data_IF_718591725835
#
_entry.id   IF_718591725835
#
_cell.length_a   1.000
_cell.length_b   1.000
_cell.length_c   1.000
_cell.angle_alpha   90.00
_cell.angle_beta   90.00
_cell.angle_gamma   90.00
#
_symmetry.space_group_name_H-M   'P 1'
#
loop_
_entity.id
_entity.type
_entity.pdbx_description
1 polymer ?
#
# COMPACT_ATOMS: atom_id res chain seq x y z
N UNK A 1 -7.09 10.02 15.68
CA UNK A 1 -5.43 9.16 16.38
C UNK A 1 -5.09 8.50 14.90
N UNK A 2 -3.92 8.66 14.37
CA UNK A 2 -2.85 8.29 13.53
C UNK A 2 -3.36 6.70 13.34
N UNK A 3 -3.49 6.03 12.01
CA UNK A 3 -3.22 5.00 11.81
C UNK A 3 -2.22 4.10 11.34
N UNK A 4 -1.99 2.84 12.25
CA UNK A 4 -1.17 1.96 11.18
C UNK A 4 -1.17 1.02 10.95
N UNK A 5 -0.85 0.74 9.56
CA UNK A 5 -1.54 -0.49 9.18
C UNK A 5 -0.19 -1.71 8.77
N UNK A 6 -0.26 -2.55 9.55
CA UNK A 6 0.33 -3.81 9.53
C UNK A 6 -0.55 -5.10 8.14
N UNK A 7 0.34 -5.81 7.45
CA UNK A 7 0.08 -6.46 6.55
C UNK A 7 0.49 -7.80 6.70
N UNK A 8 -0.23 -8.88 6.95
CA UNK A 8 0.04 -10.40 7.42
C UNK A 8 -0.44 -10.06 9.11
N UNK A 9 -0.33 -11.49 9.55
CA UNK A 9 -0.47 -11.77 11.12
C UNK A 9 -2.16 -11.59 11.16
N UNK A 10 -2.52 -12.06 13.01
CA UNK A 10 -3.24 -12.14 13.99
C UNK A 10 -3.76 -10.55 13.94
N UNK A 11 -5.23 -10.13 14.02
CA UNK A 11 -5.44 -9.12 14.74
C UNK A 11 -4.69 -9.04 16.19
N UNK A 12 -4.46 -9.63 16.82
CA UNK A 12 -4.08 -9.80 18.14
C UNK A 12 -2.46 -9.93 18.34
N UNK A 13 -2.07 -9.97 17.14
CA UNK A 13 -0.27 -10.17 16.85
C UNK A 13 -0.03 -8.49 16.75
N UNK A 14 -1.05 -7.88 15.55
CA UNK A 14 -1.12 -6.48 15.05
C UNK A 14 -1.14 -5.58 16.39
N UNK A 15 -2.25 -5.68 17.04
CA UNK A 15 -2.61 -5.00 18.11
C UNK A 15 -1.52 -5.47 18.95
N UNK A 16 -1.22 -6.00 19.63
CA UNK A 16 0.38 -6.28 20.49
C UNK A 16 0.84 -5.46 20.40
N UNK A 17 1.58 -5.49 18.93
CA UNK A 17 2.75 -4.38 18.43
C UNK A 17 2.63 -3.10 18.54
N UNK A 18 1.30 -2.98 18.60
CA UNK A 18 1.16 -1.21 18.59
C UNK A 18 0.12 -0.66 17.54
N UNK A 19 -0.11 -1.71 16.25
CA UNK A 19 -0.92 -1.22 15.11
C UNK A 19 -2.34 -0.95 15.48
N UNK A 20 -3.44 -0.45 14.66
CA UNK A 20 -4.32 -0.45 14.94
C UNK A 20 -5.31 -0.37 13.49
N UNK A 21 -4.75 -0.77 12.59
CA UNK A 21 -5.19 -0.94 10.77
C UNK A 21 -4.33 -2.40 10.91
N UNK A 22 -5.25 -3.16 10.19
CA UNK A 22 -5.06 -4.96 10.14
C UNK A 22 -5.62 -5.23 8.65
N UNK A 23 -4.41 -6.03 8.11
CA UNK A 23 -5.55 -6.72 6.83
C UNK A 23 -6.00 -7.58 7.03
N UNK A 24 -7.42 -7.98 6.23
CA UNK A 24 -8.43 -8.59 6.60
C UNK A 24 -8.69 -9.65 5.24
N UNK A 25 -9.51 -10.55 5.05
CA UNK A 25 -10.34 -11.11 3.89
C UNK A 25 -11.33 -11.08 4.14
N UNK A 26 -12.15 -11.97 5.36
CA UNK A 26 -13.35 -12.33 5.89
C UNK A 26 -13.51 -11.57 6.85
N UNK A 27 -15.40 -11.07 6.94
CA UNK A 27 -16.15 -10.56 7.98
C UNK A 27 -15.99 -10.93 9.47
N UNK A 28 -15.84 -12.31 9.68
CA UNK A 28 -15.15 -12.63 11.07
C UNK A 28 -14.13 -12.05 11.43
N UNK A 29 -13.28 -11.76 10.90
CA UNK A 29 -11.97 -11.56 11.00
C UNK A 29 -12.12 -9.84 11.93
N UNK A 30 -12.92 -9.12 10.94
CA UNK A 30 -13.51 -7.50 11.13
C UNK A 30 -14.16 -7.87 12.41
N UNK A 31 -15.14 -8.87 12.91
CA UNK A 31 -16.04 -8.89 13.27
C UNK A 31 -15.34 -9.26 14.98
N UNK A 32 -13.98 -10.12 15.25
CA UNK A 32 -12.80 -10.48 16.16
C UNK A 32 -12.28 -9.43 16.42
N UNK A 33 -12.18 -7.86 15.43
CA UNK A 33 -11.15 -6.74 15.74
C UNK A 33 -11.16 -6.28 17.61
N UNK A 34 -10.26 -6.52 18.13
CA UNK A 34 -10.12 -5.77 18.88
C UNK A 34 -10.27 -4.31 19.11
N UNK A 35 -11.00 -3.62 20.02
CA UNK A 35 -11.68 -2.21 20.56
C UNK A 35 -10.29 -1.36 19.77
N UNK A 36 -10.73 -0.11 19.23
CA UNK A 36 -9.72 0.69 18.84
C UNK A 36 -9.20 0.28 17.15
N UNK A 37 -9.27 -0.74 16.78
CA UNK A 37 -8.68 -1.21 15.75
C UNK A 37 -9.86 -0.95 14.32
N UNK A 38 -9.04 -1.11 13.47
CA UNK A 38 -9.75 -1.07 11.85
C UNK A 38 -9.18 -2.11 11.00
N UNK A 39 -10.05 -2.23 10.36
CA UNK A 39 -9.57 -3.40 8.98
C UNK A 39 -9.79 -2.73 7.46
N UNK A 40 -8.34 -3.24 6.84
CA UNK A 40 -8.12 -2.83 5.88
C UNK A 40 -8.28 -3.96 4.79
N UNK A 41 -9.62 -4.00 3.77
CA UNK A 41 -9.97 -5.41 3.48
C UNK A 41 -8.95 -5.48 2.40
N UNK A 42 -8.34 -7.07 1.88
CA UNK A 42 -7.03 -7.19 1.08
C UNK A 42 -8.26 -8.18 0.05
N UNK A 43 -8.19 -7.56 -1.12
CA UNK A 43 -9.36 -7.97 -2.18
C UNK A 43 -8.65 -8.72 -3.30
N UNK A 44 -7.35 -8.41 -3.58
CA UNK A 44 -6.53 -8.54 -4.61
C UNK A 44 -7.80 -8.89 -5.79
N UNK A 45 -8.47 -7.85 -6.43
CA UNK A 45 -9.03 -7.68 -7.42
C UNK A 45 -8.68 -6.72 -8.72
N UNK A 46 -8.62 -6.49 -9.33
CA UNK A 46 -8.60 -5.50 -10.66
C UNK A 46 -8.75 -5.61 -11.92
N UNK A 47 -9.83 -6.46 -12.06
CA UNK A 47 -10.46 -6.51 -13.15
C UNK A 47 -11.84 -6.26 -13.32
N UNK A 48 -11.98 -5.05 -12.44
CA UNK A 48 -13.42 -4.33 -12.67
C UNK A 48 -14.32 -5.10 -11.43
N UNK A 49 -16.09 -4.50 -12.08
CA UNK A 49 -16.62 -4.85 -10.84
C UNK A 49 -17.46 -6.48 -11.24
N UNK A 50 -16.66 -7.00 -11.25
CA UNK A 50 -16.88 -9.10 -11.59
C UNK A 50 -18.07 -9.26 -10.46
N UNK A 51 -18.39 -10.56 -10.64
CA UNK A 51 -18.97 -11.08 -9.61
C UNK A 51 -18.09 -11.10 -8.04
N UNK A 52 -16.82 -11.90 -8.49
CA UNK A 52 -16.00 -12.47 -7.23
C UNK A 52 -15.68 -10.88 -6.76
N UNK A 53 -15.48 -9.71 -7.67
CA UNK A 53 -15.24 -8.27 -6.52
C UNK A 53 -16.62 -7.96 -5.63
N UNK A 54 -17.79 -8.54 -6.13
CA UNK A 54 -18.81 -8.23 -5.65
C UNK A 54 -19.05 -9.54 -4.22
N UNK A 55 -19.04 -10.24 -5.02
CA UNK A 55 -18.90 -11.46 -3.36
C UNK A 55 -18.17 -11.04 -2.34
N UNK A 56 -16.62 -10.39 -2.88
CA UNK A 56 -15.76 -10.38 -1.38
C UNK A 56 -15.99 -8.46 -0.97
N UNK A 57 -16.75 -8.06 -1.35
CA UNK A 57 -17.07 -6.53 -0.76
C UNK A 57 -18.40 -6.39 0.50
N UNK A 58 -19.35 -7.30 -0.64
CA UNK A 58 -20.68 -7.34 0.22
C UNK A 58 -21.20 -7.58 1.52
N UNK A 59 -19.42 -8.77 1.55
CA UNK A 59 -19.97 -8.98 3.13
C UNK A 59 -19.67 -7.88 4.46
N UNK A 60 -19.01 -6.73 3.87
CA UNK A 60 -18.25 -5.73 4.67
C UNK A 60 -19.03 -4.73 4.67
N UNK A 61 -19.95 -4.50 3.85
CA UNK A 61 -20.80 -2.69 3.41
C UNK A 61 -21.38 -2.70 4.76
N UNK A 62 -21.79 -1.62 5.46
CA UNK A 62 -22.18 -1.05 6.57
C UNK A 62 -21.20 -1.31 8.01
N UNK A 63 -20.64 -2.22 7.46
CA UNK A 63 -19.38 -2.54 9.55
C UNK A 63 -18.88 -1.08 9.60
N UNK A 64 -18.85 -0.62 10.52
CA UNK A 64 -17.53 0.52 10.60
C UNK A 64 -16.67 0.73 11.20
N UNK A 65 -16.31 -0.72 11.32
CA UNK A 65 -14.36 -1.23 11.57
C UNK A 65 -13.96 -1.65 10.37
N UNK A 66 -14.64 -1.41 9.04
CA UNK A 66 -13.82 -1.27 8.08
C UNK A 66 -13.43 -0.38 7.59
N UNK A 67 -12.09 0.02 7.89
CA UNK A 67 -11.86 1.46 7.05
C UNK A 67 -11.88 1.66 5.49
N UNK A 68 -10.96 0.72 4.81
CA UNK A 68 -11.12 0.94 3.63
C UNK A 68 -10.78 -0.84 2.81
N UNK A 69 -10.34 -0.71 1.86
CA UNK A 69 -10.03 -1.90 0.83
C UNK A 69 -8.70 -1.41 0.21
N UNK A 70 -8.01 -2.50 0.15
CA UNK A 70 -6.44 -2.94 -0.22
C UNK A 70 -6.99 -4.08 -1.52
N UNK A 71 -6.87 -2.95 -2.68
CA UNK A 71 -7.46 -3.63 -4.21
C UNK A 71 -6.34 -4.67 -4.95
N UNK A 72 -5.22 -3.91 -5.33
CA UNK A 72 -3.96 -4.38 -5.55
C UNK A 72 -2.59 -4.22 -4.61
N UNK A 73 -2.01 -5.09 -4.79
CA UNK A 73 -0.85 -4.60 -4.49
C UNK A 73 0.22 -4.67 -5.70
N UNK A 74 0.84 -3.27 -6.35
CA UNK A 74 1.69 -3.18 -7.12
C UNK A 74 0.96 -3.45 -8.31
N UNK A 75 -0.44 -3.16 -8.78
CA UNK A 75 -1.18 -3.66 -10.08
C UNK A 75 0.13 -3.37 -11.74
N UNK A 76 0.23 -4.42 -12.35
CA UNK A 76 0.49 -3.90 -13.27
C UNK A 76 0.30 -3.41 -14.64
N UNK A 77 0.17 -2.17 -14.87
CA UNK A 77 -0.10 -1.07 -16.00
C UNK A 77 -0.45 -1.99 -17.53
N UNK A 78 0.85 -2.98 -18.22
CA UNK A 78 1.58 -3.15 -19.33
C UNK A 78 1.05 -4.40 -19.03
N UNK A 79 0.89 -5.40 -18.07
CA UNK A 79 1.18 -6.85 -18.17
C UNK A 79 2.24 -7.62 -18.31
N UNK A 80 3.30 -6.78 -18.73
CA UNK A 80 4.63 -7.74 -18.66
C UNK A 80 5.45 -8.07 -17.75
N UNK A 81 5.23 -7.86 -16.34
CA UNK A 81 5.04 -8.85 -15.03
C UNK A 81 4.31 -9.59 -14.54
N UNK A 82 3.15 -8.90 -14.45
CA UNK A 82 2.14 -9.54 -13.89
C UNK A 82 0.47 -9.32 -14.67
N UNK A 83 -0.50 -9.97 -14.65
CA UNK A 83 -1.62 -9.42 -14.96
C UNK A 83 -2.06 -8.36 -15.17
N UNK A 84 -2.55 -7.88 -16.23
CA UNK A 84 -2.53 -6.39 -16.84
C UNK A 84 -4.06 -5.64 -15.86
N UNK A 85 -3.89 -4.95 -15.19
CA UNK A 85 -4.58 -4.10 -14.39
C UNK A 85 -5.01 -2.70 -15.05
N UNK A 86 -6.13 -2.71 -15.91
CA UNK A 86 -6.71 -1.29 -16.50
C UNK A 86 -7.05 -0.41 -15.67
N UNK A 87 -6.79 1.19 -15.79
CA UNK A 87 -7.28 1.76 -14.97
C UNK A 87 -8.37 2.03 -14.81
N UNK A 88 -9.58 1.44 -15.83
CA UNK A 88 -10.71 1.52 -15.89
C UNK A 88 -11.60 0.67 -14.88
N UNK A 89 -10.89 -0.46 -14.39
CA UNK A 89 -11.47 -1.37 -13.94
C UNK A 89 -11.43 -1.49 -12.53
N UNK A 90 -10.16 -0.74 -12.17
CA UNK A 90 -9.99 0.21 -10.49
C UNK A 90 -10.46 1.14 -10.40
N UNK A 91 -10.66 1.68 -11.56
CA UNK A 91 -11.83 2.96 -11.38
C UNK A 91 -13.39 2.61 -11.26
N UNK A 92 -14.16 1.84 -12.12
CA UNK A 92 -15.24 0.85 -11.55
C UNK A 92 -15.05 0.03 -10.53
N UNK A 93 -13.98 -0.29 -9.89
CA UNK A 93 -13.97 -1.05 -8.47
C UNK A 93 -14.16 0.20 -7.47
N UNK A 94 -13.46 1.30 -7.56
CA UNK A 94 -13.27 2.33 -6.42
C UNK A 94 -15.06 3.14 -6.78
N UNK A 95 -15.17 3.62 -7.52
CA UNK A 95 -16.23 4.33 -7.81
C UNK A 95 -17.69 2.74 -6.77
N UNK A 96 -17.70 1.78 -7.49
CA UNK A 96 -18.56 0.46 -6.94
C UNK A 96 -18.44 0.71 -5.35
N UNK A 97 -17.13 0.92 -4.58
CA UNK A 97 -17.01 1.15 -3.23
C UNK A 97 -18.05 2.42 -2.64
N UNK A 98 -17.45 3.13 -3.49
CA UNK A 98 -17.68 4.82 -3.04
C UNK A 98 -19.52 4.88 -2.76
N UNK A 99 -19.91 4.18 -3.63
CA UNK A 99 -21.57 4.46 -4.40
C UNK A 99 -22.17 3.92 -2.98
N UNK A 100 -21.96 2.83 -2.31
CA UNK A 100 -22.04 1.51 -1.03
C UNK A 100 -21.53 2.32 0.05
N UNK A 101 -20.10 2.57 0.47
CA UNK A 101 -19.42 3.07 1.41
C UNK A 101 -18.74 4.15 1.59
N UNK A 102 -19.45 5.63 0.92
CA UNK A 102 -18.93 6.77 0.42
C UNK A 102 -17.30 7.31 1.70
N UNK A 103 -17.58 6.39 2.80
CA UNK A 103 -16.20 6.70 3.68
C UNK A 103 -15.40 5.76 3.72
N UNK A 104 -15.81 4.67 2.80
CA UNK A 104 -14.21 3.98 2.95
C UNK A 104 -13.18 4.08 2.14
N UNK A 105 -11.83 4.23 2.17
CA UNK A 105 -10.77 4.38 1.51
C UNK A 105 -10.87 3.48 0.39
N UNK A 106 -9.82 3.73 -0.70
CA UNK A 106 -9.74 2.57 -1.66
C UNK A 106 -8.36 2.68 -1.89
N UNK A 107 -7.51 1.74 -1.48
CA UNK A 107 -6.08 1.75 -1.48
C UNK A 107 -5.04 0.67 -2.66
N UNK A 108 -4.35 1.51 -2.93
CA UNK A 108 -2.98 0.29 -3.90
C UNK A 108 -2.12 0.64 -3.67
N UNK A 109 -1.05 -0.60 -3.26
CA UNK A 109 0.32 0.15 -3.66
C UNK A 109 0.93 0.20 -5.06
N UNK A 110 1.56 1.30 -5.36
CA UNK A 110 1.69 1.74 -6.69
C UNK A 110 2.95 0.96 -7.25
N UNK A 111 2.97 0.45 -7.82
CA UNK A 111 3.74 -0.41 -9.06
C UNK A 111 4.91 0.80 -9.26
N UNK A 112 6.25 1.02 -9.05
CA UNK A 112 7.36 1.67 -9.81
C UNK A 112 7.84 0.73 -11.04
N UNK A 113 7.83 1.30 -11.95
CA UNK A 113 7.95 0.72 -13.55
C UNK A 113 9.37 1.62 -13.88
N UNK A 114 9.79 2.12 -13.09
CA UNK A 114 11.21 2.92 -13.52
C UNK A 114 12.45 1.75 -12.47
N UNK A 115 13.57 2.24 -11.90
CA UNK A 115 14.31 1.71 -11.23
C UNK A 115 14.35 2.86 -10.12
N UNK A 116 15.33 1.78 -8.74
CA UNK A 116 15.46 2.28 -7.51
C UNK A 116 16.75 3.61 -7.68
N UNK A 117 17.23 4.23 -9.07
CA UNK A 117 17.86 5.06 -9.35
C UNK A 117 16.88 6.36 -10.32
N UNK A 118 15.70 5.63 -10.60
CA UNK A 118 15.18 6.84 -11.24
C UNK A 118 13.79 5.58 -11.13
N UNK A 119 13.01 6.23 -10.41
CA UNK A 119 11.77 5.46 -10.57
C UNK A 119 10.73 6.27 -11.15
N UNK A 120 9.49 5.57 -11.62
CA UNK A 120 8.21 5.87 -12.37
C UNK A 120 7.66 5.70 -12.55
N UNK A 121 6.49 6.42 -11.95
CA UNK A 121 5.13 6.48 -11.63
C UNK A 121 4.01 6.79 -13.38
N UNK A 122 4.64 6.95 -14.27
CA UNK A 122 3.88 7.82 -15.28
C UNK A 122 3.39 7.02 -15.96
N UNK A 123 2.12 7.30 -16.90
CA UNK A 123 1.22 6.16 -17.32
C UNK A 123 0.94 5.21 -16.73
N UNK A 124 0.79 5.07 -15.34
CA UNK A 124 0.14 4.21 -14.12
C UNK A 124 -0.77 4.62 -13.98
N UNK A 125 -1.09 4.83 -12.65
CA UNK A 125 -2.67 4.85 -11.59
C UNK A 125 -2.15 6.27 -11.37
N UNK A 126 -3.24 7.05 -10.83
CA UNK A 126 -3.60 8.40 -10.50
C UNK A 126 -4.90 8.64 -10.17
N UNK A 127 -5.17 9.79 -9.33
CA UNK A 127 -6.85 9.52 -8.89
C UNK A 127 -7.97 9.67 -10.06
N UNK A 128 -7.05 10.62 -10.69
CA UNK A 128 -7.88 11.23 -11.81
C UNK A 128 -8.38 9.97 -12.86
N UNK A 129 -7.05 8.86 -13.11
CA UNK A 129 -7.84 7.66 -14.05
C UNK A 129 -8.42 6.45 -13.24
N UNK A 130 -8.15 6.42 -11.84
CA UNK A 130 -8.33 5.40 -11.15
C UNK A 130 -10.14 5.41 -9.88
N UNK A 131 -9.53 6.97 -9.79
CA UNK A 131 -10.82 7.56 -8.62
C UNK A 131 -9.59 6.47 -7.15
N UNK A 132 -8.60 6.38 -6.81
CA UNK A 132 -8.05 5.42 -5.50
C UNK A 132 -8.14 6.39 -4.91
N UNK A 133 -8.09 6.53 -3.31
CA UNK A 133 -7.95 7.40 -2.53
C UNK A 133 -6.33 7.20 -2.46
N UNK A 134 -6.08 6.07 -2.12
CA UNK A 134 -4.53 6.27 -1.45
C UNK A 134 -3.90 5.17 -2.29
N UNK A 135 -2.50 5.89 -2.24
CA UNK A 135 -1.66 5.32 -2.68
C UNK A 135 -0.40 4.69 -2.14
N UNK A 136 0.15 3.51 -1.88
CA UNK A 136 1.07 3.09 -1.22
C UNK A 136 2.70 3.58 -1.79
N UNK A 137 3.50 4.21 -1.64
CA UNK A 137 4.52 4.47 -2.20
C UNK A 137 6.16 4.02 -1.64
N UNK A 138 6.38 2.90 -2.52
CA UNK A 138 7.63 1.69 -1.52
C UNK A 138 8.35 2.12 -2.17
N UNK A 139 9.48 2.52 -1.12
CA UNK A 139 10.84 2.51 -1.40
C UNK A 139 11.64 1.61 -0.21
N UNK A 140 12.51 0.61 -0.68
CA UNK A 140 13.35 0.19 0.01
C UNK A 140 14.81 -0.13 -0.26
N UNK A 141 15.59 0.69 0.56
CA UNK A 141 17.08 1.57 0.44
C UNK A 141 18.05 0.29 1.12
N UNK A 142 17.03 -0.61 1.96
CA UNK A 142 18.28 -1.33 2.77
C UNK A 142 18.23 -2.70 1.95
N UNK A 143 19.27 -2.85 1.47
CA UNK A 143 19.80 -3.53 0.28
C UNK A 143 21.27 -4.78 0.19
N UNK A 144 21.39 -5.38 0.30
CA UNK A 144 22.79 -6.13 -0.56
C UNK A 144 23.23 -5.45 -1.53
N UNK A 145 24.33 -5.69 -1.96
CA UNK A 145 25.10 -5.38 -3.26
C UNK A 145 25.47 -3.58 -3.57
N UNK A 146 25.07 -2.82 -2.22
CA UNK A 146 25.15 -1.57 -2.22
C UNK A 146 26.42 -1.11 -1.20
N UNK A 147 26.88 -0.38 -0.52
CA UNK A 147 28.40 0.29 -0.08
C UNK A 147 27.63 0.67 1.12
N UNK A 148 26.43 1.70 0.85
CA UNK A 148 25.89 2.37 2.02
C UNK A 148 24.38 2.22 1.76
N UNK A 149 23.78 1.88 2.65
CA UNK A 149 22.09 2.34 3.10
C UNK A 149 21.89 3.86 2.26
N UNK A 150 21.02 3.95 0.91
CA UNK A 150 20.65 5.08 -0.07
C UNK A 150 19.09 5.59 0.71
N UNK A 151 19.45 6.14 1.68
CA UNK A 151 17.67 7.40 2.45
C UNK A 151 17.54 8.06 1.28
N UNK A 152 17.88 8.78 0.37
CA UNK A 152 17.63 9.79 -0.60
C UNK A 152 16.55 8.71 -2.12
N UNK A 153 16.22 7.95 -1.64
CA UNK A 153 15.54 6.41 -2.17
C UNK A 153 14.25 6.89 -1.95
N UNK A 154 13.83 7.06 -1.18
CA UNK A 154 12.54 7.94 -0.58
C UNK A 154 12.03 8.78 -0.98
N UNK A 155 12.92 9.71 -1.06
CA UNK A 155 13.20 11.25 -1.36
C UNK A 155 12.55 11.21 -3.15
N UNK A 156 13.35 10.23 -3.86
CA UNK A 156 13.31 10.55 -5.27
C UNK A 156 11.78 9.38 -5.42
N UNK A 157 11.47 8.78 -4.89
CA UNK A 157 10.36 7.94 -5.42
C UNK A 157 9.28 8.71 -4.74
N UNK A 158 9.16 9.17 -3.87
CA UNK A 158 8.29 10.29 -4.06
C UNK A 158 7.81 11.39 -4.55
N UNK A 159 9.46 12.00 -4.73
CA UNK A 159 9.57 13.04 -6.29
C UNK A 159 8.82 12.43 -7.68
N UNK A 160 8.66 11.48 -7.88
CA UNK A 160 8.32 10.59 -9.19
C UNK A 160 7.00 10.45 -8.65
N UNK A 161 6.40 10.07 -7.56
CA UNK A 161 4.95 9.85 -7.44
C UNK A 161 4.09 11.07 -7.51
N UNK A 162 4.56 12.47 -7.19
CA UNK A 162 4.14 13.55 -7.53
C UNK A 162 4.56 14.02 -8.53
N UNK A 163 5.40 14.07 -9.74
CA UNK A 163 5.26 14.28 -10.93
C UNK A 163 4.52 13.41 -11.16
N UNK A 164 4.32 12.41 -11.37
CA UNK A 164 3.31 11.30 -11.78
C UNK A 164 1.95 11.96 -11.80
N UNK A 165 1.62 12.47 -10.96
CA UNK A 165 0.37 12.93 -10.47
C UNK A 165 -0.34 12.51 -9.00
N UNK A 166 0.67 11.91 -8.16
CA UNK A 166 -0.05 11.42 -7.06
C UNK A 166 0.13 12.46 -5.96
N UNK A 167 -0.51 13.62 -5.46
CA UNK A 167 -0.16 14.40 -4.65
C UNK A 167 -0.10 14.11 -3.14
N UNK A 168 0.76 14.55 -2.80
CA UNK A 168 1.52 13.98 -1.24
C UNK A 168 0.40 13.81 0.03
N UNK A 169 -0.90 14.07 -0.33
CA UNK A 169 -1.91 14.04 0.41
C UNK A 169 -2.74 12.25 0.19
N UNK A 170 -2.33 11.77 -1.08
CA UNK A 170 -2.59 10.43 -1.66
C UNK A 170 -1.34 9.69 -1.06
N UNK A 171 -0.25 10.49 -0.23
CA UNK A 171 0.74 8.80 -0.55
C UNK A 171 0.47 8.32 0.71
N UNK A 172 0.99 7.46 0.98
CA UNK A 172 0.88 6.31 2.44
C UNK A 172 2.04 6.02 1.96
N UNK A 173 3.03 5.97 3.09
CA UNK A 173 4.10 5.54 3.29
C UNK A 173 4.41 4.34 3.74
N UNK A 174 5.22 3.57 2.62
CA UNK A 174 5.44 1.75 3.01
C UNK A 174 6.84 1.66 3.44
N UNK A 175 6.60 1.24 4.92
CA UNK A 175 8.27 0.84 5.39
C UNK A 175 8.59 -0.41 4.93
N UNK A 176 10.07 -0.35 4.97
CA UNK A 176 10.48 -1.61 4.67
C UNK A 176 10.41 -2.28 6.35
N UNK A 177 9.60 -3.52 6.33
CA UNK A 177 9.86 -4.35 7.45
C UNK A 177 10.37 -5.74 6.97
N UNK A 178 10.37 -5.93 6.14
CA UNK A 178 10.74 -7.32 5.84
C UNK A 178 12.54 -7.23 5.15
N UNK A 179 12.88 -8.80 5.08
CA UNK A 179 14.31 -8.74 4.29
C UNK A 179 14.53 -10.19 4.35
N UNK A 180 15.45 -10.94 2.86
CA UNK A 180 15.71 -12.28 2.73
C UNK A 180 14.77 -12.64 2.10
N UNK A 181 14.27 -13.99 1.82
CA UNK A 181 13.78 -14.16 0.76
C UNK A 181 13.99 -14.99 -0.44
N UNK A 182 13.32 -15.10 -1.51
CA UNK A 182 14.14 -15.33 -2.88
C UNK A 182 13.76 -14.03 -3.63
N UNK A 183 13.29 -13.16 -3.37
CA UNK A 183 13.23 -11.45 -4.21
C UNK A 183 14.49 -11.43 -4.34
N UNK A 184 14.30 -10.58 -5.62
CA UNK A 184 16.13 -9.71 -6.30
C UNK A 184 15.84 -8.51 -6.19
N UNK A 185 16.70 -7.61 -6.15
CA UNK A 185 16.32 -6.12 -6.47
C UNK A 185 16.53 -6.37 -7.76
N UNK A 186 16.49 -5.18 -8.24
CA UNK A 186 16.72 -4.74 -9.85
C UNK A 186 18.57 -4.71 -9.85
N UNK A 187 19.03 -4.45 -9.17
CA UNK A 187 20.19 -4.74 -9.15
C UNK A 187 21.10 -5.97 -8.99
N UNK A 188 20.17 -6.84 -8.69
CA UNK A 188 20.52 -8.46 -8.80
C UNK A 188 21.09 -9.00 -6.52
N UNK A 189 21.09 -7.37 -5.85
CA UNK A 189 21.11 -7.86 -4.50
C UNK A 189 19.85 -8.37 -4.31
N UNK A 190 19.91 -8.15 -2.88
CA UNK A 190 18.48 -9.25 -1.89
C UNK A 190 18.26 -7.71 -0.69
N UNK A 191 16.64 -7.80 -0.85
CA UNK A 191 16.40 -6.92 0.75
C UNK A 191 16.68 -7.56 1.63
N UNK A 192 16.83 -6.41 2.85
CA UNK A 192 17.54 -6.50 4.09
C UNK A 192 16.63 -6.22 5.31
N UNK A 193 16.36 -6.82 6.27
CA UNK A 193 15.35 -6.48 7.42
C UNK A 193 16.38 -5.36 7.81
N UNK A 194 15.44 -4.23 8.13
CA UNK A 194 16.38 -2.56 8.47
C UNK A 194 17.03 -3.23 10.32
N UNK A 195 17.76 -2.44 10.23
CA UNK A 195 18.58 -2.01 11.80
C UNK A 195 17.27 -1.61 12.34
N UNK A 196 17.19 -1.27 13.93
CA UNK A 196 16.28 -0.07 14.60
C UNK A 196 16.63 1.42 13.92
N UNK A 197 18.48 1.79 13.85
CA UNK A 197 19.11 2.87 13.98
C UNK A 197 18.27 3.73 11.94
N UNK A 198 18.45 2.46 11.12
CA UNK A 198 18.28 1.93 9.50
C UNK A 198 16.74 2.53 9.59
N UNK A 199 15.87 1.86 10.06
CA UNK A 199 14.20 2.07 10.30
C UNK A 199 13.90 3.91 10.82
N UNK A 200 14.58 4.15 11.67
CA UNK A 200 14.39 5.22 12.27
C UNK A 200 14.85 6.33 11.53
N UNK A 201 16.23 6.21 10.53
CA UNK A 201 16.25 7.30 9.43
C UNK A 201 15.61 7.27 8.42
N UNK A 202 14.93 6.21 7.96
CA UNK A 202 13.92 5.61 7.12
C UNK A 202 12.62 6.67 7.62
N UNK A 203 12.06 6.17 8.61
CA UNK A 203 11.02 7.06 9.01
C UNK A 203 11.13 8.83 9.32
N UNK A 204 12.19 9.14 9.12
CA UNK A 204 12.68 10.10 9.75
C UNK A 204 12.54 11.11 7.74
N UNK A 205 12.85 10.42 6.82
CA UNK A 205 12.72 10.84 5.51
C UNK A 205 11.30 10.98 5.10
N UNK A 206 10.31 10.03 5.65
CA UNK A 206 8.97 9.84 5.26
C UNK A 206 8.21 11.14 6.26
N UNK A 207 8.91 11.26 7.80
CA UNK A 207 8.28 12.34 7.86
C UNK A 207 8.67 13.94 7.49
N UNK A 208 9.80 13.84 6.81
CA UNK A 208 9.85 15.13 5.87
C UNK A 208 8.97 15.38 4.85
N UNK A 209 8.64 14.48 4.03
CA UNK A 209 8.09 14.53 2.45
C UNK A 209 6.72 13.96 2.91
N UNK A 210 5.91 13.42 3.73
CA UNK A 210 4.76 13.25 4.53
C UNK A 210 4.21 13.54 5.42
N UNK A 211 4.29 14.24 6.21
CA UNK A 211 4.01 14.35 7.58
C UNK A 211 2.90 14.23 8.09
N UNK A 212 1.90 13.87 7.16
CA UNK A 212 0.25 13.97 7.77
C UNK A 212 -0.12 12.86 7.21
N UNK A 213 0.26 11.48 6.67
CA UNK A 213 -0.28 10.90 5.94
C UNK A 213 -1.73 10.31 6.71
N UNK A 214 -2.84 9.69 5.70
CA UNK A 214 -4.13 9.08 5.90
C UNK A 214 -3.88 7.50 7.42
N UNK A 215 -2.53 7.07 6.94
CA UNK A 215 -2.17 5.45 7.19
C UNK A 215 -0.50 5.76 6.94
N UNK A 216 0.42 5.42 7.74
CA UNK A 216 1.41 4.76 7.25
C UNK A 216 1.51 2.95 7.02
N UNK A 217 2.06 2.40 6.58
CA UNK A 217 2.42 1.12 6.11
C UNK A 217 3.50 0.17 6.56
N UNK A 218 3.47 -0.80 7.71
CA UNK A 218 4.56 -1.62 7.69
C UNK A 218 4.00 -2.58 6.68
N UNK A 219 5.26 -2.75 5.63
CA UNK A 219 5.11 -4.05 4.55
C UNK A 219 6.19 -4.82 4.95
N UNK A 220 5.48 -6.41 4.99
CA UNK A 220 6.15 -7.22 5.66
C UNK A 220 6.13 -8.72 4.94
#
# INVERSE_FOLDING_TARGET
>A
MALHFAAGGSATEVASAGFNLVDVQYIDQVNELPDGMKAMVWLNEGEGVTQSFIDKVTPFLGNPKVYGFFLVDEPDPTGQYHTQVDAEDLKAESDWIHARMPDAKTFITAMDMGSAENPDFSNTYNYDNTHIDLFGISAYPVRTGTDTVDYDMIDRTVAAAVESGIPVSQIVPVHQTFGGGNWTTNTGGKYVMPTTDQLQTMMEHWDELVPSPEFDFAYA
#
